data_IF_741281602239
#
_entry.id   IF_741281602239
#
_cell.length_a   1.000
_cell.length_b   1.000
_cell.length_c   1.000
_cell.angle_alpha   90.00
_cell.angle_beta   90.00
_cell.angle_gamma   90.00
#
_symmetry.space_group_name_H-M   'P 1'
#
loop_
_entity.id
_entity.type
_entity.pdbx_description
1 polymer ?
#
# COMPACT_ATOMS: atom_id res chain seq x y z
N UNK A 1 -22.74 22.89 -21.80
CA UNK A 1 -23.12 21.54 -21.91
C UNK A 1 -21.39 20.88 -21.34
N UNK A 2 -21.73 19.79 -20.75
CA UNK A 2 -20.40 18.96 -20.10
C UNK A 2 -20.00 18.13 -20.74
N UNK A 3 -18.54 17.82 -21.18
CA UNK A 3 -17.40 17.40 -21.66
C UNK A 3 -17.31 15.84 -20.80
N UNK A 4 -17.22 14.55 -20.96
CA UNK A 4 -17.03 13.53 -20.34
C UNK A 4 -15.77 12.96 -21.27
N UNK A 5 -14.57 12.87 -20.47
CA UNK A 5 -13.24 12.58 -21.39
C UNK A 5 -12.60 11.34 -20.45
N UNK A 6 -11.93 10.52 -21.14
CA UNK A 6 -11.78 9.42 -20.33
C UNK A 6 -10.16 9.20 -21.37
N UNK A 7 -9.10 8.77 -20.45
CA UNK A 7 -7.62 8.43 -21.28
C UNK A 7 -7.62 7.13 -20.48
N UNK A 8 -7.34 6.46 -21.44
CA UNK A 8 -6.63 4.87 -21.63
C UNK A 8 -4.63 4.86 -21.85
N UNK A 9 -3.98 5.01 -20.50
CA UNK A 9 -2.66 5.98 -20.57
C UNK A 9 -2.15 4.37 -20.84
N UNK A 10 -1.15 4.51 -22.03
CA UNK A 10 0.09 3.81 -22.31
C UNK A 10 1.30 4.79 -21.95
N UNK A 11 2.51 3.91 -21.71
CA UNK A 11 3.82 4.73 -21.52
C UNK A 11 3.99 5.36 -22.54
N UNK A 12 3.43 5.15 -23.79
CA UNK A 12 4.28 6.16 -25.45
C UNK A 12 2.70 6.39 -25.64
N UNK A 13 1.56 6.04 -25.30
CA UNK A 13 0.23 6.86 -26.31
C UNK A 13 -1.03 6.68 -25.01
N UNK A 14 -1.87 7.99 -25.18
CA UNK A 14 -2.95 8.07 -24.37
C UNK A 14 -4.11 7.56 -25.51
N UNK A 15 -5.11 6.98 -25.26
CA UNK A 15 -6.07 7.00 -26.00
C UNK A 15 -7.19 7.99 -25.59
N UNK A 16 -8.16 8.70 -26.29
CA UNK A 16 -8.80 9.71 -25.57
C UNK A 16 -10.15 9.37 -25.96
N UNK A 17 -11.05 9.18 -25.13
CA UNK A 17 -12.20 9.50 -25.42
C UNK A 17 -13.03 10.44 -24.58
N UNK A 18 -14.14 11.41 -25.74
CA UNK A 18 -14.89 12.49 -25.50
C UNK A 18 -16.34 11.97 -25.46
N UNK A 19 -16.92 12.00 -24.66
CA UNK A 19 -18.34 12.54 -24.52
C UNK A 19 -19.40 13.46 -24.31
N UNK A 20 -20.31 13.83 -25.06
CA UNK A 20 -21.22 15.29 -24.47
C UNK A 20 -21.92 14.51 -23.73
N UNK A 21 -22.89 15.57 -22.76
CA UNK A 21 -23.63 15.59 -21.86
C UNK A 21 -24.55 14.41 -22.73
N UNK A 22 -25.20 14.02 -23.33
CA UNK A 22 -26.68 12.87 -24.21
C UNK A 22 -25.66 11.88 -24.30
N UNK A 23 -24.06 11.71 -23.76
CA UNK A 23 -23.73 10.12 -24.20
C UNK A 23 -22.97 10.42 -25.83
N UNK A 24 -23.63 11.06 -26.58
CA UNK A 24 -22.89 10.83 -27.67
C UNK A 24 -21.42 10.53 -28.04
N UNK A 25 -20.57 10.04 -28.79
CA UNK A 25 -19.05 10.80 -28.82
C UNK A 25 -19.13 11.49 -29.69
N UNK A 26 -17.98 12.35 -29.14
CA UNK A 26 -17.72 13.98 -29.83
C UNK A 26 -16.53 13.62 -30.66
N UNK A 27 -15.64 13.11 -30.27
CA UNK A 27 -13.65 12.47 -30.31
C UNK A 27 -13.52 11.07 -29.36
N UNK A 28 -12.88 10.67 -30.56
CA UNK A 28 -11.91 9.67 -29.91
C UNK A 28 -10.74 9.59 -30.91
N UNK A 29 -9.70 9.67 -29.93
CA UNK A 29 -8.22 9.90 -30.68
C UNK A 29 -6.85 9.49 -30.09
N UNK A 30 -5.64 9.34 -30.27
CA UNK A 30 -4.49 8.72 -29.47
C UNK A 30 -3.70 10.27 -29.76
N UNK A 31 -3.38 10.27 -28.80
CA UNK A 31 -2.27 11.09 -28.79
C UNK A 31 -0.77 10.67 -27.81
N UNK A 32 0.02 11.78 -27.68
CA UNK A 32 1.30 11.12 -27.04
C UNK A 32 0.73 10.84 -25.52
N UNK A 33 1.41 10.45 -24.80
CA UNK A 33 1.49 10.54 -23.17
C UNK A 33 2.41 11.41 -22.40
N UNK A 34 2.06 12.38 -23.03
CA UNK A 34 2.57 14.01 -23.13
C UNK A 34 1.97 15.09 -22.39
N UNK A 35 2.36 15.09 -20.45
CA UNK A 35 1.97 16.93 -20.63
C UNK A 35 1.10 17.68 -21.19
N UNK A 36 1.98 18.71 -22.29
CA UNK A 36 1.96 19.22 -23.17
C UNK A 36 0.10 19.12 -24.00
N UNK A 37 0.71 18.08 -25.06
CA UNK A 37 -0.51 17.50 -25.75
C UNK A 37 -1.49 17.26 -25.13
N UNK A 38 -1.44 16.40 -23.71
CA UNK A 38 -2.92 15.98 -23.19
C UNK A 38 -3.64 17.25 -22.63
N UNK A 39 -2.89 18.07 -21.95
CA UNK A 39 -3.29 19.52 -21.95
C UNK A 39 -4.37 20.09 -23.25
N UNK A 40 -3.17 20.26 -24.23
CA UNK A 40 -4.02 20.63 -25.91
C UNK A 40 -5.72 19.96 -25.98
N UNK A 41 -5.39 18.77 -26.03
CA UNK A 41 -6.40 18.14 -26.24
C UNK A 41 -7.35 18.17 -25.45
N UNK A 42 -7.17 18.41 -23.98
CA UNK A 42 -8.34 18.31 -22.87
C UNK A 42 -9.01 19.93 -23.36
N UNK A 43 -7.67 21.26 -23.87
CA UNK A 43 -8.64 22.61 -23.65
C UNK A 43 -8.94 22.57 -25.22
N UNK A 44 -9.15 21.74 -25.97
CA UNK A 44 -10.22 21.66 -27.37
C UNK A 44 -11.89 21.91 -27.05
N UNK A 45 -12.01 21.35 -25.54
CA UNK A 45 -13.13 21.17 -25.36
C UNK A 45 -13.47 22.53 -24.31
N UNK A 46 -14.57 23.62 -24.35
CA UNK A 46 -15.58 24.09 -23.40
C UNK A 46 -16.04 23.60 -22.24
N UNK A 47 -15.49 24.30 -21.01
CA UNK A 47 -15.69 23.65 -20.01
C UNK A 47 -17.34 23.55 -19.89
N UNK A 48 -18.22 22.84 -19.00
CA UNK A 48 -17.25 22.11 -17.91
C UNK A 48 -16.60 20.71 -17.87
N UNK A 49 -15.46 20.70 -18.28
CA UNK A 49 -14.85 19.31 -18.68
C UNK A 49 -14.51 18.30 -17.51
N UNK A 50 -15.23 16.68 -17.35
CA UNK A 50 -15.14 15.95 -16.16
C UNK A 50 -13.80 14.71 -16.74
N UNK A 51 -13.08 14.79 -16.24
CA UNK A 51 -11.57 13.61 -16.79
C UNK A 51 -11.70 12.09 -15.74
N UNK A 52 -11.48 11.45 -16.46
CA UNK A 52 -11.26 10.11 -15.73
C UNK A 52 -10.10 9.38 -16.16
N UNK A 53 -9.58 8.27 -16.07
CA UNK A 53 -8.22 7.29 -16.10
C UNK A 53 -8.38 6.63 -14.86
N UNK A 54 -8.15 5.03 -15.05
CA UNK A 54 -7.80 4.03 -14.01
C UNK A 54 -6.38 4.24 -12.90
N UNK A 55 -6.34 3.90 -12.22
CA UNK A 55 -5.61 3.81 -11.01
C UNK A 55 -4.26 2.83 -11.69
N UNK A 56 -2.90 3.33 -12.04
CA UNK A 56 -1.95 2.90 -12.70
C UNK A 56 -0.47 3.62 -12.18
N UNK A 57 0.39 3.23 -12.64
CA UNK A 57 1.74 3.95 -12.18
C UNK A 57 1.70 5.14 -12.86
N UNK A 58 0.52 5.51 -14.06
CA UNK A 58 1.23 7.11 -13.97
C UNK A 58 -0.11 8.14 -13.52
N UNK A 59 -1.29 7.49 -12.58
CA UNK A 59 -2.08 7.88 -12.46
C UNK A 59 -2.02 9.27 -11.53
N UNK A 60 -0.99 9.28 -10.66
CA UNK A 60 -0.86 10.25 -9.71
C UNK A 60 0.11 11.35 -11.01
N UNK A 61 0.62 11.10 -11.41
CA UNK A 61 1.62 11.65 -12.35
C UNK A 61 0.64 12.68 -12.91
N UNK A 62 -0.47 11.92 -13.95
CA UNK A 62 -1.76 12.86 -14.69
C UNK A 62 -2.23 13.48 -13.97
N UNK A 63 -2.68 12.99 -12.93
CA UNK A 63 -3.56 13.69 -11.58
C UNK A 63 -2.85 14.96 -11.41
N UNK A 64 -2.08 14.60 -10.97
CA UNK A 64 -0.97 16.34 -10.19
C UNK A 64 -0.92 17.30 -11.80
N UNK A 65 -0.95 16.74 -12.99
CA UNK A 65 -0.39 17.95 -13.98
C UNK A 65 -1.66 17.98 -14.38
N UNK A 66 -2.96 17.73 -14.44
CA UNK A 66 -4.10 17.70 -15.47
C UNK A 66 -5.14 17.99 -14.68
N UNK A 67 -5.42 18.07 -13.27
CA UNK A 67 -6.35 18.65 -11.97
C UNK A 67 -6.47 19.82 -12.30
N UNK A 68 -5.69 21.26 -12.92
CA UNK A 68 -6.15 22.25 -13.02
C UNK A 68 -6.59 22.99 -14.29
N UNK A 69 -6.96 22.32 -15.39
CA UNK A 69 -7.50 21.90 -16.91
C UNK A 69 -8.70 21.10 -16.55
N UNK A 70 -9.06 20.67 -16.03
CA UNK A 70 -10.74 19.91 -15.76
C UNK A 70 -11.59 20.94 -14.62
N UNK A 71 -12.74 20.53 -14.26
CA UNK A 71 -13.68 20.75 -13.30
C UNK A 71 -13.84 19.89 -12.23
N UNK A 72 -14.02 18.20 -12.66
CA UNK A 72 -13.35 17.23 -12.05
C UNK A 72 -12.66 16.18 -12.71
N UNK A 73 -12.07 15.93 -11.77
CA UNK A 73 -10.75 14.74 -12.18
C UNK A 73 -11.72 13.23 -11.16
N UNK A 74 -11.51 12.12 -11.55
CA UNK A 74 -11.85 11.16 -11.25
C UNK A 74 -10.95 9.77 -11.45
N UNK A 75 -9.51 9.42 -10.53
CA UNK A 75 -9.11 8.72 -10.67
C UNK A 75 -9.84 7.12 -10.41
N UNK A 76 -10.05 5.90 -11.39
CA UNK A 76 -10.74 5.19 -10.94
C UNK A 76 -10.80 3.41 -10.97
N UNK A 77 -11.13 2.41 -9.83
CA UNK A 77 -10.87 1.66 -9.59
C UNK A 77 -10.79 0.53 -10.45
N UNK A 78 -9.51 -0.33 -11.25
CA UNK A 78 -9.79 -0.75 -11.94
C UNK A 78 -10.73 -2.05 -12.41
N UNK A 79 -10.42 -2.39 -11.47
CA UNK A 79 -10.92 -3.81 -10.75
C UNK A 79 -12.77 -3.72 -10.55
N UNK A 80 -12.85 -2.59 -10.26
CA UNK A 80 -14.61 -2.50 -9.91
C UNK A 80 -15.14 -2.13 -11.90
N UNK A 81 -14.53 -1.48 -12.49
CA UNK A 81 -15.00 -1.05 -13.52
C UNK A 81 -14.71 -2.23 -14.51
N UNK A 82 -14.12 -3.37 -14.50
CA UNK A 82 -13.79 -4.75 -14.86
C UNK A 82 -15.40 -5.52 -13.99
N UNK A 83 -15.79 -5.66 -13.37
CA UNK A 83 -17.70 -5.91 -12.96
C UNK A 83 -18.53 -5.15 -13.38
N UNK A 84 -18.76 -4.51 -14.02
CA UNK A 84 -19.56 -3.43 -15.06
C UNK A 84 -19.42 -3.73 -16.33
N UNK A 85 -17.99 -3.51 -16.77
CA UNK A 85 -18.07 -3.72 -17.84
C UNK A 85 -17.47 -5.07 -18.65
N UNK A 86 -18.44 -6.40 -18.37
CA UNK A 86 -17.84 -7.66 -19.30
C UNK A 86 -18.34 -8.09 -20.53
N UNK A 87 -18.82 -7.28 -20.98
CA UNK A 87 -19.25 -7.46 -22.02
C UNK A 87 -18.20 -7.00 -23.29
N UNK A 88 -17.98 -7.71 -24.43
CA UNK A 88 -17.43 -6.77 -25.77
C UNK A 88 -15.71 -7.39 -25.76
N UNK A 89 -15.08 -7.41 -27.12
CA UNK A 89 -13.62 -7.86 -27.15
C UNK A 89 -12.56 -6.47 -27.14
N UNK A 90 -11.70 -6.92 -25.91
CA UNK A 90 -10.59 -5.97 -25.33
C UNK A 90 -9.84 -5.38 -27.29
N UNK A 91 -10.61 -4.27 -26.89
CA UNK A 91 -9.77 -3.08 -28.41
C UNK A 91 -10.00 -1.79 -27.51
N UNK A 92 -8.46 -1.26 -27.42
CA UNK A 92 -8.15 -0.29 -26.64
C UNK A 92 -9.62 1.15 -26.55
N UNK A 93 -9.27 1.41 -28.39
CA UNK A 93 -10.32 2.71 -28.27
C UNK A 93 -11.79 2.07 -27.44
N UNK A 94 -12.05 0.83 -27.55
CA UNK A 94 -13.49 0.94 -26.42
C UNK A 94 -13.39 0.43 -24.89
N UNK A 95 -12.13 0.64 -24.58
CA UNK A 95 -11.83 0.74 -23.05
C UNK A 95 -12.29 2.16 -22.53
N UNK A 96 -11.30 3.23 -23.24
CA UNK A 96 -11.95 4.64 -23.02
C UNK A 96 -12.90 5.20 -23.45
N UNK A 97 -13.41 5.03 -24.39
CA UNK A 97 -15.20 5.25 -24.19
C UNK A 97 -16.26 4.68 -23.26
N UNK A 98 -15.54 3.67 -23.10
CA UNK A 98 -16.48 2.49 -21.86
C UNK A 98 -16.16 3.33 -20.70
N UNK A 99 -14.83 3.98 -20.55
CA UNK A 99 -14.52 4.75 -19.00
C UNK A 99 -15.01 6.10 -19.33
N UNK A 100 -15.20 6.72 -19.90
CA UNK A 100 -16.31 8.28 -20.48
C UNK A 100 -17.77 7.91 -20.14
N UNK A 101 -18.28 6.40 -20.98
CA UNK A 101 -19.55 6.31 -20.41
C UNK A 101 -19.75 6.07 -18.85
N UNK A 102 -19.45 5.74 -18.23
CA UNK A 102 -19.11 5.37 -16.91
C UNK A 102 -19.02 6.42 -15.63
N UNK A 103 -17.79 7.42 -16.25
CA UNK A 103 -17.69 8.58 -15.69
C UNK A 103 -19.01 9.35 -15.68
N UNK A 104 -19.86 9.49 -16.70
CA UNK A 104 -20.95 10.11 -17.22
C UNK A 104 -22.35 9.62 -16.41
N UNK A 105 -22.51 8.40 -16.31
CA UNK A 105 -23.23 7.75 -15.78
C UNK A 105 -22.74 8.21 -13.69
N UNK A 106 -21.57 8.43 -13.71
CA UNK A 106 -21.31 8.41 -12.21
C UNK A 106 -21.41 6.75 -11.81
N UNK A 107 -20.80 6.21 -12.36
CA UNK A 107 -20.82 4.54 -11.78
C UNK A 107 -19.45 4.38 -11.56
N UNK A 108 -18.20 5.23 -11.72
CA UNK A 108 -16.64 4.92 -11.25
C UNK A 108 -16.50 4.82 -9.82
N UNK A 109 -16.10 3.98 -9.51
CA UNK A 109 -15.36 3.88 -7.89
C UNK A 109 -14.02 5.38 -7.94
N UNK A 110 -14.28 6.12 -7.40
CA UNK A 110 -13.38 7.00 -7.04
C UNK A 110 -11.82 6.18 -5.97
N UNK A 111 -10.43 6.43 -6.93
CA UNK A 111 -9.60 6.30 -6.00
C UNK A 111 -9.07 7.70 -5.68
N UNK A 112 -8.92 7.66 -3.95
CA UNK A 112 -8.23 8.33 -2.90
C UNK A 112 -6.78 8.72 -3.92
N UNK A 113 -6.73 10.13 -4.40
CA UNK A 113 -4.90 10.57 -4.80
C UNK A 113 -4.27 11.44 -3.39
N UNK A 114 -3.62 11.42 -3.72
CA UNK A 114 -2.52 12.17 -2.15
C UNK A 114 -2.69 13.43 -2.32
N UNK A 115 -3.22 14.46 -1.51
CA UNK A 115 -3.36 15.77 -1.54
C UNK A 115 -2.35 16.52 -1.54
N UNK A 116 -0.91 16.35 -1.62
CA UNK A 116 0.15 17.14 -2.24
C UNK A 116 1.24 15.90 -2.87
N UNK A 117 2.51 16.80 -3.46
CA UNK A 117 3.79 16.40 -3.83
C UNK A 117 4.12 15.77 -3.26
N UNK A 118 4.68 16.37 -2.04
CA UNK A 118 5.50 16.43 -1.01
C UNK A 118 4.83 14.74 0.39
N UNK A 119 3.63 14.57 0.31
CA UNK A 119 2.95 13.40 0.82
C UNK A 119 2.73 11.71 0.10
N UNK A 120 2.82 12.35 -1.92
CA UNK A 120 3.15 11.60 -2.42
C UNK A 120 4.60 10.95 -2.68
N UNK A 121 5.54 11.86 -2.08
CA UNK A 121 6.59 11.44 -2.82
C UNK A 121 7.30 10.72 -0.94
N UNK A 122 7.06 11.10 0.25
CA UNK A 122 6.90 9.98 0.90
C UNK A 122 6.21 8.60 1.54
N UNK A 123 4.94 8.87 0.57
CA UNK A 123 4.08 7.43 0.09
C UNK A 123 5.29 6.32 -0.79
N UNK A 124 5.78 7.25 -1.90
CA UNK A 124 6.62 6.28 -2.64
C UNK A 124 8.23 5.87 -1.71
N UNK A 125 8.71 6.77 -0.93
CA UNK A 125 9.78 6.44 -0.14
C UNK A 125 9.65 4.77 0.75
N UNK A 126 8.50 5.34 1.56
CA UNK A 126 7.70 4.22 2.20
C UNK A 126 7.45 3.03 1.60
N UNK A 127 7.14 2.81 0.22
CA UNK A 127 6.71 1.79 -0.61
C UNK A 127 7.76 1.27 -0.80
N UNK A 128 9.02 2.52 -1.63
CA UNK A 128 10.59 1.64 -1.99
C UNK A 128 10.88 0.77 -0.60
N UNK A 129 11.21 1.37 0.98
CA UNK A 129 11.13 0.95 1.73
C UNK A 129 11.10 -0.54 1.98
N UNK A 130 9.81 -0.96 1.84
CA UNK A 130 9.01 -2.28 2.03
C UNK A 130 9.46 -3.28 1.11
N UNK A 131 9.88 -2.70 -0.30
CA UNK A 131 10.17 -3.49 -1.77
C UNK A 131 12.05 -3.68 -0.96
N UNK A 132 12.49 -2.90 -0.68
CA UNK A 132 14.28 -3.09 -0.15
C UNK A 132 14.10 -4.26 0.69
N UNK A 133 13.15 -4.33 1.57
CA UNK A 133 13.01 -5.30 2.73
C UNK A 133 12.46 -6.44 2.25
N UNK A 134 11.79 -6.59 1.54
CA UNK A 134 11.45 -7.65 0.55
C UNK A 134 12.15 -8.27 -0.26
N UNK A 135 13.15 -7.54 -0.91
CA UNK A 135 14.28 -8.18 -2.07
C UNK A 135 15.41 -8.48 -1.06
N UNK A 136 15.89 -7.93 0.02
CA UNK A 136 16.55 -8.67 1.04
C UNK A 136 16.02 -9.60 1.98
N UNK A 137 15.38 -10.07 2.08
CA UNK A 137 14.56 -11.39 2.90
C UNK A 137 14.55 -12.31 1.42
N UNK A 138 14.00 -11.95 0.15
CA UNK A 138 14.34 -12.66 -0.63
C UNK A 138 15.94 -13.71 -0.59
N UNK A 139 16.73 -12.26 -0.91
CA UNK A 139 17.91 -12.61 -0.90
C UNK A 139 18.63 -13.52 0.11
N UNK A 140 18.29 -13.26 1.88
CA UNK A 140 18.65 -14.05 2.29
C UNK A 140 18.25 -15.41 2.33
N UNK A 141 16.84 -15.87 1.75
CA UNK A 141 15.85 -16.82 1.97
C UNK A 141 17.03 -17.71 0.75
N UNK A 142 16.97 -17.10 -0.40
CA UNK A 142 18.19 -17.93 -1.31
C UNK A 142 19.68 -18.11 -0.77
N UNK A 143 20.35 -17.54 -0.09
CA UNK A 143 21.43 -17.74 0.35
C UNK A 143 21.14 -19.29 1.49
N UNK A 144 20.63 -18.68 2.48
CA UNK A 144 20.16 -20.14 3.25
C UNK A 144 19.54 -21.07 2.47
N UNK A 145 19.19 -21.03 1.36
CA UNK A 145 18.40 -22.40 0.48
C UNK A 145 19.64 -22.87 -0.10
N UNK A 146 20.67 -22.41 -1.24
CA UNK A 146 21.58 -22.87 -1.57
C UNK A 146 22.47 -23.60 -0.68
N UNK A 147 22.68 -22.88 1.29
CA UNK A 147 23.38 -23.53 1.89
C UNK A 147 23.12 -25.31 2.08
N UNK A 148 21.69 -24.69 2.44
CA UNK A 148 20.51 -25.98 2.59
C UNK A 148 20.88 -27.34 1.48
N UNK A 149 20.78 -26.63 0.49
CA UNK A 149 21.31 -27.83 -0.92
C UNK A 149 22.46 -28.91 -0.46
N UNK A 150 23.61 -28.20 0.06
CA UNK A 150 25.08 -28.74 0.83
C UNK A 150 25.01 -29.15 2.46
N UNK A 151 23.61 -29.56 2.55
CA UNK A 151 23.33 -30.02 3.83
C UNK A 151 23.62 -29.17 4.95
N UNK A 152 23.58 -27.89 4.90
CA UNK A 152 24.06 -26.63 5.85
C UNK A 152 22.96 -26.17 6.07
N UNK A 153 22.66 -26.43 7.40
CA UNK A 153 21.11 -25.82 8.22
C UNK A 153 21.63 -24.75 8.82
N UNK A 154 21.30 -23.44 8.43
CA UNK A 154 21.15 -22.59 9.19
C UNK A 154 20.52 -20.92 9.19
N UNK A 155 20.43 -20.17 9.87
CA UNK A 155 20.32 -18.69 9.85
C UNK A 155 21.00 -17.84 8.92
N UNK A 156 20.36 -17.32 8.14
CA UNK A 156 20.77 -15.51 7.74
C UNK A 156 21.59 -14.74 8.32
N UNK A 157 21.56 -14.48 10.33
CA UNK A 157 22.11 -14.32 11.27
C UNK A 157 23.17 -14.65 11.11
N UNK A 158 23.59 -16.06 11.36
CA UNK A 158 25.11 -16.53 11.43
C UNK A 158 25.66 -16.53 9.98
N UNK A 159 24.93 -16.10 8.67
CA UNK A 159 26.05 -16.31 7.86
C UNK A 159 26.39 -14.68 7.63
N UNK A 160 25.65 -13.85 8.07
CA UNK A 160 26.13 -12.35 8.45
C UNK A 160 27.49 -12.18 9.39
N UNK A 161 27.38 -12.96 10.12
CA UNK A 161 28.70 -12.90 11.53
C UNK A 161 29.59 -13.62 10.61
N UNK A 162 30.89 -12.80 10.63
CA UNK A 162 31.99 -13.39 9.76
C UNK A 162 32.28 -14.64 10.34
N UNK A 163 32.60 -14.73 11.70
CA UNK A 163 33.20 -15.67 12.02
C UNK A 163 32.36 -17.02 11.93
N UNK A 164 30.95 -16.95 12.73
CA UNK A 164 30.23 -17.87 12.11
C UNK A 164 29.96 -18.36 10.09
N UNK A 165 29.98 -17.70 9.63
CA UNK A 165 30.29 -17.99 8.03
C UNK A 165 31.41 -18.94 7.66
N UNK A 166 32.75 -18.36 8.35
CA UNK A 166 34.03 -19.20 8.10
C UNK A 166 33.50 -20.70 8.49
N UNK A 167 33.20 -20.70 9.79
CA UNK A 167 33.05 -22.01 10.24
C UNK A 167 32.07 -22.64 9.42
N UNK A 168 30.57 -21.97 8.55
CA UNK A 168 30.30 -22.75 7.69
C UNK A 168 30.80 -22.83 6.18
N UNK A 169 31.27 -21.99 5.91
CA UNK A 169 32.34 -22.62 4.69
C UNK A 169 33.19 -23.68 4.93
N UNK A 170 33.48 -23.85 5.67
CA UNK A 170 34.79 -25.21 5.88
C UNK A 170 33.81 -26.25 6.10
N UNK A 171 32.41 -26.31 6.52
CA UNK A 171 31.78 -27.52 6.43
C UNK A 171 31.07 -27.78 4.60
N UNK A 172 31.50 -26.93 3.56
CA UNK A 172 31.34 -27.39 2.51
C UNK A 172 32.13 -28.06 1.37
N UNK A 173 31.60 -28.50 0.45
CA UNK A 173 32.47 -29.50 -0.42
C UNK A 173 33.60 -27.92 -0.75
N UNK A 174 34.93 -28.37 -1.04
CA UNK A 174 36.09 -27.49 -1.86
C UNK A 174 35.95 -27.38 -3.47
N UNK A 175 35.19 -27.30 -3.79
CA UNK A 175 34.82 -26.21 -5.06
C UNK A 175 35.07 -25.10 -5.01
N UNK A 176 35.47 -24.57 -5.46
CA UNK A 176 35.53 -23.01 -6.06
C UNK A 176 34.28 -22.22 -6.25
N UNK A 177 33.73 -22.52 -7.43
CA UNK A 177 32.77 -22.36 -8.17
C UNK A 177 31.46 -21.76 -7.32
N UNK A 178 31.26 -22.97 -6.19
CA UNK A 178 30.52 -23.16 -5.44
C UNK A 178 30.11 -21.75 -4.01
N UNK A 179 31.67 -22.03 -3.50
CA UNK A 179 31.90 -20.31 -3.18
C UNK A 179 31.52 -19.28 -3.12
N UNK A 180 32.45 -19.30 -4.75
CA UNK A 180 32.20 -17.88 -5.68
C UNK A 180 30.54 -17.60 -6.05
N UNK A 181 29.97 -18.15 -5.94
CA UNK A 181 28.90 -17.85 -6.20
C UNK A 181 27.65 -17.81 -4.64
N UNK A 182 28.29 -18.60 -3.45
CA UNK A 182 28.15 -17.85 -2.43
C UNK A 182 28.02 -16.74 -1.97
N UNK A 183 29.48 -16.38 -2.20
CA UNK A 183 29.38 -15.01 -1.53
C UNK A 183 29.00 -14.05 -2.77
N UNK A 184 29.04 -14.14 -4.47
CA UNK A 184 28.26 -13.03 -5.20
C UNK A 184 26.71 -12.95 -4.51
N UNK A 185 25.90 -14.03 -3.72
CA UNK A 185 24.72 -13.78 -3.61
C UNK A 185 24.75 -12.75 -2.20
N UNK A 186 25.77 -13.42 -1.36
CA UNK A 186 26.23 -12.35 0.34
C UNK A 186 25.78 -11.04 -0.04
N UNK A 187 27.23 -10.30 -1.12
CA UNK A 187 27.20 -9.80 -1.05
C UNK A 187 26.52 -8.36 -2.10
N UNK A 188 25.24 -9.01 -2.70
CA UNK A 188 23.91 -8.52 -2.96
C UNK A 188 23.38 -8.16 -1.67
N UNK A 189 22.80 -9.03 -0.73
CA UNK A 189 22.48 -9.19 0.33
C UNK A 189 22.58 -7.73 1.22
N UNK A 190 24.31 -8.39 1.81
CA UNK A 190 24.98 -7.21 2.21
C UNK A 190 24.99 -5.57 1.63
N UNK A 191 24.43 -5.30 -0.11
CA UNK A 191 24.28 -4.28 -0.17
C UNK A 191 22.88 -4.14 0.11
N UNK A 192 22.46 -4.99 0.11
CA UNK A 192 20.45 -4.55 0.45
C UNK A 192 20.40 -3.44 1.62
N UNK A 193 21.19 -5.02 2.71
CA UNK A 193 21.15 -4.30 3.72
C UNK A 193 21.62 -2.91 4.42
N UNK A 194 22.39 -2.51 3.64
CA UNK A 194 23.08 -1.43 3.61
C UNK A 194 22.04 -0.20 3.38
N UNK A 195 21.43 -0.54 2.02
CA UNK A 195 20.39 0.77 0.60
C UNK A 195 19.57 0.83 2.33
N UNK A 196 18.17 -0.83 2.88
CA UNK A 196 17.76 -0.42 4.03
C UNK A 196 18.03 0.35 4.94
N UNK A 197 19.12 0.52 5.44
CA UNK A 197 19.49 1.44 6.67
C UNK A 197 19.76 2.46 5.93
N UNK A 198 19.84 3.16 5.31
CA UNK A 198 20.05 4.84 4.37
C UNK A 198 18.60 4.97 4.12
N UNK A 199 17.46 3.97 3.67
CA UNK A 199 15.99 4.63 3.69
C UNK A 199 15.67 4.63 4.46
N UNK A 200 15.93 3.91 5.67
CA UNK A 200 15.45 3.89 7.09
C UNK A 200 15.36 5.22 7.57
N UNK A 201 16.87 5.85 7.51
CA UNK A 201 17.45 6.95 8.20
C UNK A 201 16.31 8.13 7.90
N UNK A 202 16.59 8.28 5.81
CA UNK A 202 15.74 9.11 5.41
C UNK A 202 14.23 9.11 5.46
N UNK A 203 13.84 8.47 5.60
CA UNK A 203 11.99 8.25 5.92
C UNK A 203 12.36 9.11 7.97
N UNK A 204 13.11 8.60 8.26
CA UNK A 204 12.89 8.83 9.93
C UNK A 204 12.99 10.45 9.98
N UNK A 205 13.82 11.08 9.09
CA UNK A 205 13.91 12.54 9.09
C UNK A 205 12.91 13.00 8.44
N UNK A 206 12.54 12.59 7.20
CA UNK A 206 10.85 12.64 6.06
C UNK A 206 9.55 12.82 7.72
N UNK A 207 9.78 12.00 8.38
CA UNK A 207 8.81 11.63 9.64
C UNK A 207 8.46 12.65 10.84
N UNK A 208 9.81 13.30 10.73
CA UNK A 208 10.29 14.03 11.91
C UNK A 208 9.22 15.55 11.69
N UNK A 209 9.13 16.17 10.54
CA UNK A 209 8.66 17.16 10.31
C UNK A 209 7.38 17.23 10.48
N UNK A 210 6.21 15.84 10.29
CA UNK A 210 5.47 15.26 10.56
C UNK A 210 4.64 15.59 12.12
N UNK A 211 3.43 15.89 11.98
CA UNK A 211 3.18 16.37 13.79
C UNK A 211 2.40 15.12 14.34
N UNK A 212 1.60 14.13 13.32
CA UNK A 212 0.99 13.16 13.37
C UNK A 212 2.04 11.85 13.46
N UNK A 213 3.01 11.93 13.42
CA UNK A 213 3.60 10.92 13.18
C UNK A 213 4.76 10.85 14.59
N UNK A 214 5.16 12.22 15.25
CA UNK A 214 5.18 12.46 16.43
C UNK A 214 4.80 11.45 17.74
N UNK A 215 3.60 12.00 17.29
CA UNK A 215 2.20 11.62 18.10
C UNK A 215 2.20 9.72 18.10
N UNK A 216 2.03 9.16 16.90
CA UNK A 216 1.79 8.15 16.84
C UNK A 216 2.97 7.29 17.07
N UNK A 217 4.17 8.07 17.91
CA UNK A 217 5.59 6.77 18.36
C UNK A 217 5.34 7.41 19.96
N UNK A 218 4.51 7.75 20.26
CA UNK A 218 4.13 7.46 21.40
C UNK A 218 3.25 6.33 21.89
N UNK A 219 2.34 5.75 20.90
CA UNK A 219 1.60 4.37 21.07
C UNK A 219 2.48 3.25 21.14
N UNK A 220 2.41 2.57 22.15
CA UNK A 220 3.20 1.34 22.42
C UNK A 220 3.29 0.46 21.08
N UNK A 221 4.39 -0.09 21.07
CA UNK A 221 4.94 -1.06 19.65
C UNK A 221 4.80 0.05 18.33
N UNK A 222 4.55 1.17 18.54
CA UNK A 222 4.96 1.91 16.58
C UNK A 222 6.09 2.70 16.80
N UNK A 223 6.85 2.09 15.91
CA UNK A 223 8.52 2.65 15.92
C UNK A 223 7.77 3.78 14.85
N UNK A 224 9.39 4.37 13.96
CA UNK A 224 8.98 4.98 13.71
C UNK A 224 8.99 4.82 11.96
N UNK A 225 9.39 3.29 11.54
CA UNK A 225 8.69 2.82 10.13
C UNK A 225 7.73 2.58 10.40
N UNK A 226 6.70 1.92 11.26
CA UNK A 226 5.65 1.85 11.50
C UNK A 226 4.71 3.16 11.18
N UNK A 227 4.89 4.11 12.09
CA UNK A 227 3.89 5.33 12.00
C UNK A 227 4.51 6.23 10.56
N UNK A 228 5.28 6.05 10.23
CA UNK A 228 5.67 6.48 8.72
C UNK A 228 4.66 6.17 7.59
N UNK A 229 4.95 4.46 7.74
CA UNK A 229 3.82 3.96 6.46
C UNK A 229 2.49 3.81 7.39
N UNK A 230 1.88 4.06 8.51
CA UNK A 230 0.55 4.51 8.55
C UNK A 230 0.30 5.53 8.09
N UNK A 231 1.37 6.71 8.65
CA UNK A 231 0.84 8.18 7.98
C UNK A 231 0.93 8.09 6.49
N UNK A 232 1.08 7.17 5.44
CA UNK A 232 1.72 7.83 4.24
C UNK A 232 0.57 7.34 3.38
N UNK A 233 -0.01 5.66 4.35
CA UNK A 233 -1.03 5.48 3.48
C UNK A 233 -2.15 5.82 3.86
N UNK A 234 -2.48 6.09 4.83
CA UNK A 234 -3.82 6.30 5.24
C UNK A 234 -4.24 7.66 4.53
N UNK A 235 -2.70 8.85 4.41
CA UNK A 235 -2.90 10.12 3.63
C UNK A 235 -3.63 11.38 4.71
N UNK A 236 -5.09 11.12 4.75
CA UNK A 236 -5.83 11.59 5.65
C UNK A 236 -6.96 10.75 6.27
N UNK A 237 -6.69 11.47 7.83
CA UNK A 237 -7.84 10.82 8.56
C UNK A 237 -9.12 11.03 8.58
N UNK A 238 -9.58 11.60 7.63
CA UNK A 238 -10.71 12.20 7.02
C UNK A 238 -11.55 11.48 5.70
N UNK A 239 -10.59 10.59 5.53
CA UNK A 239 -10.92 9.33 4.61
C UNK A 239 -11.70 8.23 4.71
N UNK A 240 -11.90 8.12 5.89
CA UNK A 240 -12.77 6.80 6.68
C UNK A 240 -14.22 7.30 7.39
N UNK A 241 -15.06 6.76 7.11
CA UNK A 241 -16.03 6.86 7.62
C UNK A 241 -16.21 6.80 8.98
N UNK A 242 -15.87 5.56 9.19
CA UNK A 242 -15.75 4.38 10.30
C UNK A 242 -14.75 3.64 10.67
N UNK A 243 -14.47 3.20 11.67
CA UNK A 243 -13.55 2.11 12.32
C UNK A 243 -13.57 0.96 11.55
N UNK A 244 -14.70 0.62 11.11
CA UNK A 244 -14.95 -0.43 10.20
C UNK A 244 -14.14 -0.47 8.54
N UNK A 245 -14.44 0.65 8.00
CA UNK A 245 -13.76 0.92 7.03
C UNK A 245 -12.01 1.23 6.86
N UNK A 246 -11.79 1.80 7.70
CA UNK A 246 -10.22 1.57 8.61
C UNK A 246 -9.80 0.62 8.43
N UNK A 247 -9.93 -0.28 9.32
CA UNK A 247 -9.64 -1.90 9.34
C UNK A 247 -9.58 -2.55 8.12
N UNK A 248 -10.67 -2.47 7.31
CA UNK A 248 -11.03 -2.99 6.00
C UNK A 248 -9.45 -2.48 4.98
N UNK A 249 -9.31 -1.48 5.17
CA UNK A 249 -8.65 -0.99 4.18
C UNK A 249 -7.09 -1.28 5.06
N UNK A 250 -6.64 -1.40 5.71
CA UNK A 250 -5.31 -1.91 6.95
C UNK A 250 -5.89 -3.19 6.19
N UNK A 251 -6.57 -4.26 5.90
CA UNK A 251 -6.61 -5.69 5.99
C UNK A 251 -6.65 -6.32 7.01
N UNK A 252 -7.01 -6.05 7.95
CA UNK A 252 -7.15 -6.67 9.42
C UNK A 252 -8.60 -6.21 9.38
N UNK A 253 -9.67 -5.97 9.04
CA UNK A 253 -11.24 -5.91 8.82
C UNK A 253 -11.86 -7.46 8.24
N UNK A 254 -12.61 -7.88 9.15
CA UNK A 254 -13.57 -8.99 8.61
C UNK A 254 -14.49 -8.31 7.35
N UNK A 255 -14.82 -9.56 6.36
CA UNK A 255 -16.01 -9.41 4.79
C UNK A 255 -16.83 -10.56 5.17
N UNK A 256 -17.66 -9.98 5.32
CA UNK A 256 -19.04 -11.37 5.30
C UNK A 256 -19.02 -10.93 3.18
N UNK A 257 -19.15 -12.44 3.41
CA UNK A 257 -19.60 -12.75 2.51
C UNK A 257 -21.09 -13.73 2.33
N UNK A 258 -21.71 -13.84 1.27
CA UNK A 258 -22.98 -14.06 1.30
C UNK A 258 -22.99 -15.07 -0.16
N UNK A 259 -23.65 -16.07 0.15
CA UNK A 259 -23.52 -16.88 -1.47
C UNK A 259 -25.14 -17.28 -1.62
N UNK A 260 -25.67 -16.50 -2.14
CA UNK A 260 -27.07 -16.68 -2.09
C UNK A 260 -28.04 -17.19 -0.92
N UNK A 261 -28.55 -18.12 -0.72
CA UNK A 261 -29.38 -18.51 0.23
C UNK A 261 -28.46 -19.33 1.50
N UNK A 262 -27.27 -19.52 0.86
CA UNK A 262 -26.15 -19.85 2.13
C UNK A 262 -25.99 -19.28 3.80
N UNK A 263 -25.52 -20.01 4.67
CA UNK A 263 -25.01 -19.59 5.71
C UNK A 263 -24.02 -18.50 6.19
N UNK A 264 -24.33 -17.03 6.10
CA UNK A 264 -22.83 -15.68 6.07
C UNK A 264 -21.87 -16.51 6.72
N UNK A 265 -20.87 -16.17 5.69
CA UNK A 265 -19.02 -16.41 6.19
C UNK A 265 -18.65 -15.56 6.58
N UNK A 266 -17.93 -15.15 7.37
CA UNK A 266 -17.16 -14.21 7.38
C UNK A 266 -16.11 -14.35 7.59
N UNK A 267 -14.74 -13.74 6.74
CA UNK A 267 -13.54 -14.07 6.21
C UNK A 267 -12.56 -12.32 6.45
N UNK A 268 -11.33 -13.00 6.29
CA UNK A 268 -10.60 -11.82 6.04
C UNK A 268 -10.83 -11.05 4.87
N UNK A 269 -10.68 -10.03 4.84
CA UNK A 269 -10.70 -9.13 3.54
C UNK A 269 -9.51 -9.53 2.65
N UNK A 270 -9.54 -10.39 1.62
CA UNK A 270 -7.85 -9.96 0.64
C UNK A 270 -7.66 -8.39 0.18
N UNK A 271 -8.65 -7.97 0.20
CA UNK A 271 -8.06 -6.80 -0.82
C UNK A 271 -7.51 -5.45 0.15
N UNK A 272 -7.21 -5.61 1.07
CA UNK A 272 -6.15 -4.20 2.01
C UNK A 272 -5.03 -4.60 1.92
N UNK A 273 -4.29 -3.25 2.75
CA UNK A 273 -2.87 -3.12 2.42
C UNK A 273 -1.79 -3.60 2.92
N UNK A 274 -1.22 -4.46 2.14
CA UNK A 274 -0.18 -5.43 2.81
C UNK A 274 0.84 -5.40 3.78
N UNK A 275 1.23 -4.12 3.50
CA UNK A 275 2.16 -3.17 3.97
C UNK A 275 0.94 -2.43 5.57
N UNK A 276 0.59 -1.76 5.40
CA UNK A 276 -0.45 -1.57 6.34
C UNK A 276 -0.90 -2.83 7.61
N UNK A 277 -1.33 -3.97 7.02
CA UNK A 277 -1.36 -5.13 7.73
C UNK A 277 -0.06 -5.64 8.26
N UNK A 278 0.98 -5.49 7.87
CA UNK A 278 1.85 -5.80 8.23
C UNK A 278 2.95 -5.47 9.76
N UNK A 279 2.79 -4.14 9.54
CA UNK A 279 3.38 -2.41 10.75
C UNK A 279 2.37 -2.72 11.37
N UNK A 280 0.92 -2.74 11.63
CA UNK A 280 0.42 -2.83 12.45
C UNK A 280 -0.12 -4.25 13.60
N UNK A 281 1.01 -5.80 12.46
CA UNK A 281 0.70 -6.84 13.51
C UNK A 281 1.55 -7.06 13.95
N UNK A 282 2.81 -6.21 13.59
CA UNK A 282 3.90 -6.19 14.20
C UNK A 282 4.20 -5.44 15.22
N UNK A 283 3.15 -4.09 14.92
CA UNK A 283 2.76 -3.41 16.02
C UNK A 283 2.56 -3.48 17.28
N UNK A 284 1.09 -4.61 16.99
CA UNK A 284 0.35 -5.25 17.75
C UNK A 284 2.08 -6.37 18.60
N UNK A 285 2.35 -7.00 17.91
CA UNK A 285 3.15 -7.91 18.93
C UNK A 285 4.81 -7.50 19.67
N UNK A 286 4.67 -6.16 19.30
CA UNK A 286 5.77 -5.53 20.43
C UNK A 286 5.21 -5.23 21.29
N UNK A 287 3.85 -4.26 21.24
CA UNK A 287 3.07 -4.28 21.79
C UNK A 287 2.53 -4.78 23.09
N UNK A 288 1.91 -6.06 22.34
CA UNK A 288 1.42 -6.94 23.73
C UNK A 288 3.17 -7.68 24.58
N UNK A 289 4.21 -7.68 24.28
CA UNK A 289 5.53 -8.27 24.68
C UNK A 289 5.83 -6.77 25.41
N UNK A 290 5.54 -5.37 25.46
CA UNK A 290 5.49 -4.31 26.48
C UNK A 290 5.33 -4.41 28.03
N UNK A 291 6.16 -4.59 28.79
CA UNK A 291 5.36 -4.65 29.82
C UNK A 291 4.42 -3.21 30.31
N UNK A 292 3.77 -3.19 31.16
CA UNK A 292 2.64 -2.00 31.47
C UNK A 292 2.17 -1.39 30.07
N UNK A 293 1.91 -2.36 29.36
CA UNK A 293 0.90 -1.88 28.07
C UNK A 293 -0.56 -2.22 27.84
N UNK A 294 -1.06 -1.36 27.60
CA UNK A 294 -2.87 -1.65 27.71
C UNK A 294 -3.04 -2.67 26.75
N UNK A 295 -2.59 -2.61 25.68
CA UNK A 295 -2.60 -3.75 24.63
C UNK A 295 -2.19 -5.06 24.86
N UNK A 296 -1.50 -5.07 26.08
CA UNK A 296 -1.02 -6.38 26.76
C UNK A 296 -2.22 -7.02 27.16
N UNK A 297 -2.53 -6.55 28.20
CA UNK A 297 -3.94 -6.55 28.74
C UNK A 297 -5.26 -7.13 27.96
N UNK A 298 -5.31 -6.27 26.81
CA UNK A 298 -6.31 -6.62 26.08
C UNK A 298 -6.36 -8.04 25.17
N UNK A 299 -4.96 -7.93 25.06
CA UNK A 299 -4.36 -9.77 24.70
C UNK A 299 -4.82 -10.78 25.82
N UNK A 300 -4.16 -10.37 27.01
CA UNK A 300 -4.34 -11.69 27.97
C UNK A 300 -6.07 -11.75 28.05
N UNK A 301 -6.68 -10.84 28.03
CA UNK A 301 -8.54 -10.61 28.67
C UNK A 301 -8.99 -11.62 27.41
N UNK A 302 -8.61 -11.18 26.23
CA UNK A 302 -8.80 -11.84 25.35
C UNK A 302 -8.55 -13.86 25.23
N UNK A 303 -6.97 -14.02 25.12
CA UNK A 303 -7.03 -15.26 25.07
C UNK A 303 -7.08 -16.45 26.57
N UNK A 304 -6.74 -15.67 27.81
CA UNK A 304 -7.24 -16.68 29.14
C UNK A 304 -8.78 -16.12 29.29
N UNK A 305 -9.76 -15.36 29.35
CA UNK A 305 -10.80 -14.98 30.10
C UNK A 305 -11.80 -15.04 29.14
N UNK A 306 -11.20 -14.75 27.14
CA UNK A 306 -12.46 -15.46 26.61
C UNK A 306 -12.42 -16.49 25.44
N UNK A 307 -10.80 -16.79 25.56
CA UNK A 307 -10.65 -18.16 24.98
C UNK A 307 -9.96 -17.82 23.57
N UNK A 308 -9.91 -17.05 22.95
CA UNK A 308 -9.89 -16.45 21.61
C UNK A 308 -8.03 -17.15 21.57
N UNK A 309 -8.44 -17.84 19.92
CA UNK A 309 -7.25 -18.41 19.76
C UNK A 309 -6.12 -16.75 19.94
N UNK A 310 -4.55 -17.17 19.99
CA UNK A 310 -3.46 -16.29 20.03
C UNK A 310 -3.39 -15.10 18.70
N UNK A 311 -3.36 -15.96 17.15
CA UNK A 311 -3.59 -14.89 16.48
C UNK A 311 -4.57 -14.20 15.95
N UNK A 312 -6.26 -14.30 16.40
CA UNK A 312 -7.25 -13.72 16.28
C UNK A 312 -6.94 -12.78 17.32
N UNK A 313 -6.87 -13.16 18.77
CA UNK A 313 -6.32 -11.98 19.13
C UNK A 313 -5.51 -10.67 19.47
N UNK A 314 -4.44 -10.96 18.87
CA UNK A 314 -3.33 -10.25 18.26
C UNK A 314 -3.83 -9.26 17.08
N UNK A 315 -4.58 -9.87 16.27
CA UNK A 315 -5.38 -8.99 15.13
C UNK A 315 -6.24 -8.40 15.66
N UNK A 316 -7.07 -8.32 17.19
CA UNK A 316 -7.63 -7.80 17.43
C UNK A 316 -7.06 -6.38 18.18
N UNK A 317 -5.63 -6.76 18.63
CA UNK A 317 -5.15 -5.63 19.36
C UNK A 317 -4.16 -4.54 18.17
N UNK A 318 -4.42 -5.29 16.73
CA UNK A 318 -4.06 -4.48 15.95
C UNK A 318 -4.69 -3.49 15.43
N UNK A 319 -6.20 -4.19 15.58
CA UNK A 319 -7.37 -2.89 15.17
C UNK A 319 -7.42 -2.05 16.47
N UNK A 320 -7.76 -2.38 17.47
CA UNK A 320 -6.90 -1.20 18.45
C UNK A 320 -5.91 -0.12 18.51
N UNK A 321 -5.29 -0.49 18.08
CA UNK A 321 -3.99 0.48 17.62
C UNK A 321 -3.96 1.25 16.20
N UNK A 322 -4.26 0.63 15.28
CA UNK A 322 -5.02 1.41 14.21
C UNK A 322 -5.99 2.52 14.62
N UNK A 323 -6.91 2.03 15.45
CA UNK A 323 -7.67 2.94 15.72
C UNK A 323 -7.20 3.95 16.13
N UNK A 324 -6.50 3.66 17.29
CA UNK A 324 -5.69 4.76 18.64
C UNK A 324 -4.77 5.64 17.45
N UNK A 325 -3.95 5.25 16.93
CA UNK A 325 -3.67 5.97 15.91
C UNK A 325 -4.40 6.69 15.02
N UNK A 326 -5.59 6.32 14.47
CA UNK A 326 -6.55 7.30 13.61
C UNK A 326 -7.15 8.29 14.91
N UNK A 327 -7.33 7.82 16.16
CA UNK A 327 -8.23 8.55 16.85
C UNK A 327 -6.82 9.44 17.10
N UNK A 328 -5.57 9.59 17.02
CA UNK A 328 -4.64 10.67 17.84
C UNK A 328 -4.24 11.39 16.48
N UNK A 329 -4.46 11.04 15.74
CA UNK A 329 -4.24 12.06 14.18
C UNK A 329 -5.50 12.68 14.04
N UNK A 330 -6.98 12.75 14.24
CA UNK A 330 -7.95 13.37 14.32
C UNK A 330 -8.11 14.28 15.30
N UNK A 331 -7.86 13.48 16.27
CA UNK A 331 -8.22 15.22 17.47
C UNK A 331 -6.60 15.49 17.73
N UNK A 332 -5.63 15.60 17.12
CA UNK A 332 -4.57 16.26 17.64
C UNK A 332 -3.69 16.02 18.96
N UNK A 333 -4.28 15.13 19.57
CA UNK A 333 -4.02 15.08 20.79
C UNK A 333 -3.17 14.03 21.25
N UNK A 334 -2.39 14.64 22.42
CA UNK A 334 -1.52 12.89 22.48
C UNK A 334 -1.52 11.68 23.00
N UNK A 335 -0.95 10.74 23.40
CA UNK A 335 -1.70 9.42 23.57
C UNK A 335 -1.74 9.05 24.76
N UNK A 336 -3.11 8.59 25.72
CA UNK A 336 -3.34 8.43 26.59
C UNK A 336 -3.68 7.22 26.46
N UNK A 337 -2.80 6.27 27.10
CA UNK A 337 -2.79 4.94 27.75
C UNK A 337 -4.68 4.61 27.98
N UNK A 338 -5.31 5.08 28.20
CA UNK A 338 -6.87 5.14 28.93
C UNK A 338 -8.20 5.41 27.43
N UNK A 339 -7.06 6.04 26.13
CA UNK A 339 -7.58 5.35 24.88
C UNK A 339 -7.91 4.07 24.52
N UNK A 340 -6.49 3.60 24.80
CA UNK A 340 -6.67 2.50 24.27
C UNK A 340 -7.21 1.29 24.66
N UNK A 341 -7.71 1.58 26.15
CA UNK A 341 -9.00 0.60 26.55
C UNK A 341 -10.21 0.75 26.24
N UNK A 342 -10.48 1.73 25.57
CA UNK A 342 -12.23 1.93 24.52
C UNK A 342 -11.99 1.02 23.21
#
# INVERSE_FOLDING_TARGET
>A
MAYFIAFDTHCEFTQIAVLNSRGKVVQEMPCDTAIPALIEALEAYRRPRELTFEEGPLADWLARNLRPYVDRLVVCDPRRNAYVAKEGDKDDAIDAKRLAQLLRGGFLKEVHQVDSVDRALLKLHVAFYHDRVRERVRQGNQLTALLRRQGVFTSIGNVLDPEQRQQLWKKLPRRKVLHEDLDLVLKVYELLLQQEEEIRARLIQLGRKEPPIRRFLEAPGVGPIRAATFYAYIDTPDRFRSKSALWRYCGLGLERRHSGSGPQRVRLSKRGSRPLKSVLIGAARTAIAQSGSPFAEKYRHWTQEKGLNPATARRNVARSLATTLWSLWKTGKSYDPAIASS
#
